data_IF_671194552489
#
_entry.id   IF_671194552489
#
_cell.length_a   1.000
_cell.length_b   1.000
_cell.length_c   1.000
_cell.angle_alpha   90.00
_cell.angle_beta   90.00
_cell.angle_gamma   90.00
#
_symmetry.space_group_name_H-M   'P 1'
#
loop_
_entity.id
_entity.type
_entity.pdbx_description
1 polymer ?
#
# COMPACT_ATOMS: atom_id res chain seq x y z
N UNK A 1 7.50 -1.85 2.23
CA UNK A 1 6.65 -0.77 3.04
C UNK A 1 5.47 -1.33 3.26
N UNK A 2 4.40 -1.04 4.16
CA UNK A 2 3.42 -1.57 4.72
C UNK A 2 2.67 -0.52 4.83
N UNK A 3 1.07 -0.84 4.33
CA UNK A 3 0.33 0.23 4.61
C UNK A 3 -1.16 -0.33 4.62
N UNK A 4 -1.84 0.29 5.92
CA UNK A 4 -3.06 0.01 6.31
C UNK A 4 -4.36 0.87 5.48
N UNK A 5 -5.38 0.52 4.68
CA UNK A 5 -6.22 1.28 3.78
C UNK A 5 -7.22 1.47 4.69
N UNK A 6 -7.38 1.91 5.17
CA UNK A 6 -8.90 2.78 6.14
C UNK A 6 -9.21 1.74 7.31
N UNK A 7 -8.31 0.91 7.47
CA UNK A 7 -8.28 -0.14 8.43
C UNK A 7 -8.81 -1.47 7.68
N UNK A 8 -9.12 -1.48 6.78
CA UNK A 8 -9.82 -2.58 5.99
C UNK A 8 -8.76 -3.62 5.12
N UNK A 9 -8.11 -3.05 5.09
CA UNK A 9 -6.87 -4.39 4.12
C UNK A 9 -5.71 -3.58 4.60
N UNK A 10 -4.86 -4.17 3.53
CA UNK A 10 -3.13 -3.72 3.88
C UNK A 10 -2.48 -4.12 2.50
N UNK A 11 -1.98 -3.00 2.20
CA UNK A 11 -0.89 -2.97 0.57
C UNK A 11 0.49 -2.96 1.06
N UNK A 12 1.33 -3.66 0.52
CA UNK A 12 2.10 -4.38 0.42
C UNK A 12 3.45 -3.98 -0.44
N UNK A 13 3.82 -2.55 -0.26
CA UNK A 13 4.75 -2.07 -1.95
C UNK A 13 6.35 -1.94 -1.57
N UNK A 14 6.59 -2.64 -3.18
CA UNK A 14 7.91 -3.32 -2.69
C UNK A 14 8.85 -2.50 -4.56
N UNK A 15 9.95 -2.04 -4.00
CA UNK A 15 11.02 -2.00 -5.17
C UNK A 15 10.78 -3.07 -6.54
N UNK A 16 10.95 -3.07 -7.57
CA UNK A 16 10.73 -3.96 -8.60
C UNK A 16 11.73 -3.25 -10.07
N UNK A 17 12.98 -3.46 -9.63
CA UNK A 17 13.98 -2.55 -10.84
C UNK A 17 13.86 -0.90 -10.31
N UNK A 18 13.54 0.15 -11.36
CA UNK A 18 12.69 0.94 -11.26
C UNK A 18 10.86 1.40 -11.09
N UNK A 19 11.25 0.52 -10.45
CA UNK A 19 9.64 1.04 -10.31
C UNK A 19 9.07 0.18 -9.21
N UNK A 20 7.99 0.55 -8.57
CA UNK A 20 6.99 0.32 -7.85
C UNK A 20 6.08 -0.68 -7.45
N UNK A 21 6.07 -1.82 -6.94
CA UNK A 21 5.02 -2.81 -7.15
C UNK A 21 3.91 -2.88 -5.55
N UNK A 22 2.95 -3.18 -6.17
CA UNK A 22 2.15 -3.28 -5.04
C UNK A 22 0.95 -4.62 -5.08
N UNK A 23 0.89 -5.01 -3.71
CA UNK A 23 0.46 -6.44 -3.13
C UNK A 23 -0.78 -5.61 -2.10
N UNK A 24 -1.83 -6.77 -2.76
CA UNK A 24 -2.65 -6.61 -1.26
C UNK A 24 -2.80 -7.65 -0.64
N UNK A 25 -2.51 -7.14 0.76
CA UNK A 25 -2.21 -9.01 1.68
C UNK A 25 -3.51 -8.71 2.52
N UNK A 26 -4.27 -9.93 2.48
CA UNK A 26 -5.56 -10.43 2.87
C UNK A 26 -5.66 -11.88 3.13
N UNK A 27 -5.85 -12.34 4.55
CA UNK A 27 -5.80 -13.66 5.15
C UNK A 27 -4.88 -14.39 4.78
N UNK A 28 -3.84 -13.71 4.62
CA UNK A 28 -2.32 -14.50 4.90
C UNK A 28 -2.39 -14.52 2.96
N UNK A 29 -3.12 -14.36 2.32
CA UNK A 29 -2.72 -13.97 0.81
C UNK A 29 -2.48 -12.69 0.32
N UNK A 30 -1.51 -13.03 -0.96
CA UNK A 30 -0.92 -11.96 -1.55
C UNK A 30 -1.98 -11.80 -3.10
N UNK A 31 -1.81 -10.52 -3.23
CA UNK A 31 -2.18 -10.43 -4.93
C UNK A 31 -1.98 -9.29 -5.40
N UNK A 32 -1.24 -9.19 -6.57
CA UNK A 32 -0.49 -8.31 -6.95
C UNK A 32 -1.76 -7.26 -7.79
N UNK A 33 -1.92 -5.77 -7.24
CA UNK A 33 -2.62 -5.24 -7.30
C UNK A 33 -2.32 -3.96 -8.96
N UNK A 34 -2.81 -4.71 -9.84
CA UNK A 34 -2.43 -4.79 -11.21
C UNK A 34 -2.86 -3.56 -11.68
N UNK A 35 -3.73 -2.54 -11.20
CA UNK A 35 -3.65 -1.39 -11.63
C UNK A 35 -3.51 -0.01 -11.09
N UNK A 36 -3.01 -0.34 -9.93
CA UNK A 36 -2.10 0.52 -8.91
C UNK A 36 -0.82 0.63 -9.45
N UNK A 37 -0.94 1.67 -10.18
CA UNK A 37 0.81 2.14 -11.06
C UNK A 37 1.34 3.20 -10.09
N UNK A 38 2.28 2.96 -9.70
CA UNK A 38 3.09 3.97 -8.72
C UNK A 38 4.37 4.74 -9.59
N UNK A 39 4.66 5.67 -9.92
CA UNK A 39 5.33 5.93 -10.26
C UNK A 39 7.22 5.74 -9.49
N UNK A 40 7.75 5.12 -10.59
CA UNK A 40 9.27 5.02 -9.73
C UNK A 40 10.00 6.08 -9.32
N UNK A 41 9.69 7.43 -9.09
CA UNK A 41 10.17 8.31 -8.61
C UNK A 41 9.32 8.90 -7.61
N UNK A 42 8.42 8.53 -7.01
CA UNK A 42 7.61 8.59 -5.86
C UNK A 42 8.39 8.58 -4.95
N UNK A 43 8.46 8.98 -4.22
CA UNK A 43 9.46 8.88 -2.53
C UNK A 43 8.62 8.09 -1.47
N UNK A 44 8.93 7.68 -0.76
CA UNK A 44 8.32 6.98 0.78
C UNK A 44 7.60 8.20 1.28
N UNK A 45 7.97 9.02 1.49
CA UNK A 45 6.96 9.94 2.43
C UNK A 45 5.88 10.61 1.72
N UNK A 46 5.58 10.53 -0.02
CA UNK A 46 4.93 10.87 -0.64
C UNK A 46 3.62 9.70 -0.74
N UNK A 47 3.90 8.16 0.04
CA UNK A 47 3.42 7.08 -1.01
C UNK A 47 2.00 7.05 -0.32
N UNK A 48 1.91 7.74 1.23
CA UNK A 48 0.26 7.81 1.63
C UNK A 48 -0.60 8.56 1.20
N UNK A 49 -0.22 9.53 0.86
CA UNK A 49 -1.00 10.76 0.19
C UNK A 49 -1.26 9.75 -1.43
N UNK A 50 -0.21 9.23 -1.92
CA UNK A 50 -0.57 8.70 -3.23
C UNK A 50 -1.92 7.46 -3.38
N UNK A 51 -1.78 6.67 -2.04
CA UNK A 51 -3.17 5.56 -2.08
C UNK A 51 -4.01 6.21 -1.37
N UNK A 52 -3.95 6.87 -0.71
CA UNK A 52 -5.40 7.69 -0.15
C UNK A 52 -6.06 8.17 -1.79
N UNK A 53 -5.06 8.79 -2.86
CA UNK A 53 -5.72 8.93 -4.07
C UNK A 53 -6.16 8.46 -4.67
N UNK A 54 -5.52 6.86 -4.42
CA UNK A 54 -5.89 5.94 -5.42
C UNK A 54 -7.14 4.98 -4.90
N UNK A 55 -7.39 5.13 -3.83
CA UNK A 55 -8.12 4.59 -2.64
C UNK A 55 -9.40 5.48 -2.21
N UNK A 56 -9.58 6.53 -2.73
CA UNK A 56 -10.57 7.70 -1.98
C UNK A 56 -11.74 7.10 -2.03
N UNK A 57 -12.28 6.50 -3.04
CA UNK A 57 -13.94 6.17 -3.27
C UNK A 57 -13.82 5.09 -1.93
N UNK A 58 -13.10 4.25 -1.30
CA UNK A 58 -13.66 3.60 -0.48
C UNK A 58 -13.41 4.23 1.08
N UNK A 59 -12.95 5.25 1.08
CA UNK A 59 -12.57 6.19 2.61
C UNK A 59 -14.23 6.86 2.80
N UNK A 60 -14.35 6.16 4.20
CA UNK A 60 -15.73 7.29 5.10
C UNK A 60 -14.74 8.15 6.06
N UNK A 61 -15.55 8.99 6.57
CA UNK A 61 -15.38 9.70 7.27
C UNK A 61 -14.24 9.20 8.58
N UNK A 62 -13.16 9.92 9.28
CA UNK A 62 -12.52 9.19 9.87
C UNK A 62 -11.47 8.43 9.43
N UNK A 63 -11.53 7.99 8.29
CA UNK A 63 -10.64 7.10 7.71
C UNK A 63 -9.86 7.32 7.63
N UNK A 64 -8.22 6.25 7.47
CA UNK A 64 -7.36 7.23 6.39
C UNK A 64 -6.20 6.18 6.17
N UNK A 65 -5.43 6.40 5.26
CA UNK A 65 -4.15 5.40 5.22
C UNK A 65 -3.16 5.62 5.97
N UNK A 66 -2.37 4.38 6.34
CA UNK A 66 -1.79 4.70 7.45
C UNK A 66 -0.43 3.99 6.93
N UNK A 67 1.01 3.95 7.58
CA UNK A 67 1.67 3.51 7.34
C UNK A 67 2.18 2.36 8.24
N UNK A 68 2.55 1.05 8.26
CA UNK A 68 2.21 0.35 9.61
C UNK A 68 3.60 -0.35 9.11
N UNK A 69 4.01 -0.99 10.42
CA UNK A 69 5.72 -1.66 10.37
C UNK A 69 5.34 -2.91 9.63
N UNK A 70 5.83 -3.33 8.75
CA UNK A 70 6.39 -4.49 8.04
C UNK A 70 7.04 -5.75 9.13
N UNK A 71 6.05 -6.32 9.52
CA UNK A 71 6.77 -7.22 10.42
C UNK A 71 6.66 -8.92 9.72
N UNK A 72 8.34 -8.98 10.00
CA UNK A 72 8.91 -10.06 9.52
C UNK A 72 8.70 -11.30 10.56
N UNK A 73 8.21 -11.97 10.69
CA UNK A 73 8.37 -13.27 11.85
C UNK A 73 9.06 -14.16 11.70
N UNK A 74 9.39 -14.57 9.89
CA UNK A 74 10.00 -15.43 9.79
C UNK A 74 11.82 -15.45 10.13
N UNK A 75 11.83 -14.38 10.86
CA UNK A 75 13.39 -14.51 11.06
C UNK A 75 13.86 -15.05 12.72
#
# INVERSE_FOLDING_TARGET
MRFSIYGRFQIDIRHDGDCWVAYRVDLGKRRRVDDLVIPGELREEEMVNYLDAFFHELARPGERVEQVEEYDRGT
#
